data_IF_393612201445
#
_entry.id   IF_393612201445
#
_cell.length_a   1.000
_cell.length_b   1.000
_cell.length_c   1.000
_cell.angle_alpha   90.00
_cell.angle_beta   90.00
_cell.angle_gamma   90.00
#
_symmetry.space_group_name_H-M   'P 1'
#
loop_
_entity.id
_entity.type
_entity.pdbx_description
1 polymer ?
#
# COMPACT_ATOMS: atom_id res chain seq x y z
N UNK A 1 -19.91 17.14 9.25
CA UNK A 1 -19.63 15.60 8.50
C UNK A 1 -18.48 15.73 8.18
N UNK A 2 -17.48 14.63 8.05
CA UNK A 2 -16.39 15.19 7.15
C UNK A 2 -16.92 14.07 5.59
N UNK A 3 -16.47 14.70 4.95
CA UNK A 3 -16.24 14.23 3.59
C UNK A 3 -15.54 13.15 3.44
N UNK A 4 -16.31 12.11 3.67
CA UNK A 4 -15.24 10.79 2.82
C UNK A 4 -14.40 11.09 1.64
N UNK A 5 -13.06 11.93 1.72
CA UNK A 5 -12.62 12.02 0.27
C UNK A 5 -12.27 10.41 -0.26
N UNK A 6 -12.62 10.48 -1.61
CA UNK A 6 -12.62 9.25 -2.78
C UNK A 6 -11.10 8.93 -2.44
N UNK A 7 -10.80 7.72 -2.26
CA UNK A 7 -9.10 7.06 -2.02
C UNK A 7 -9.20 6.21 -3.48
N UNK A 8 -7.96 7.11 -4.45
CA UNK A 8 -7.66 6.16 -5.92
C UNK A 8 -6.86 5.65 -5.63
N UNK A 9 -5.88 5.83 -4.68
CA UNK A 9 -4.12 5.19 -5.04
C UNK A 9 -4.37 3.93 -4.26
N UNK A 10 -5.51 3.55 -3.82
CA UNK A 10 -5.33 2.11 -3.06
C UNK A 10 -5.99 1.05 -4.24
N UNK A 11 -7.11 1.51 -4.76
CA UNK A 11 -7.62 0.68 -6.11
C UNK A 11 -6.71 0.12 -6.77
N UNK A 12 -6.22 1.71 -7.39
CA UNK A 12 -5.65 1.90 -8.59
C UNK A 12 -4.02 1.21 -8.60
N UNK A 13 -3.60 0.76 -7.09
CA UNK A 13 -2.16 -0.44 -7.23
C UNK A 13 -3.01 -1.41 -6.71
N UNK A 14 -3.98 -1.68 -6.24
CA UNK A 14 -4.73 -3.16 -6.20
C UNK A 14 -4.90 -3.72 -8.04
N UNK A 15 -5.44 -2.82 -8.18
CA UNK A 15 -5.48 -3.06 -9.77
C UNK A 15 -3.83 -3.45 -10.62
N UNK A 16 -3.22 -2.44 -10.87
CA UNK A 16 -1.77 -2.84 -11.35
C UNK A 16 -1.30 -3.66 -11.22
N UNK A 17 -1.42 -4.38 -9.59
CA UNK A 17 -0.47 -5.46 -8.76
C UNK A 17 -1.69 -6.73 -9.81
N UNK A 18 -2.71 -6.90 -9.47
CA UNK A 18 -3.47 -8.21 -10.25
C UNK A 18 -3.41 -8.25 -11.63
N UNK A 19 -3.55 -6.95 -12.71
CA UNK A 19 -3.81 -6.90 -13.94
C UNK A 19 -2.87 -6.00 -14.79
N UNK A 20 -1.23 -6.51 -14.14
CA UNK A 20 -0.43 -5.51 -14.91
C UNK A 20 0.05 -5.48 -16.67
N UNK A 21 -0.31 -6.91 -17.28
CA UNK A 21 -0.30 -7.40 -18.44
C UNK A 21 -1.19 -6.45 -19.29
N UNK A 22 -2.96 -6.39 -18.91
CA UNK A 22 -4.29 -5.74 -18.75
C UNK A 22 -4.04 -4.53 -19.16
N UNK A 23 -3.24 -3.97 -17.72
CA UNK A 23 -3.09 -2.45 -17.62
C UNK A 23 -1.96 -1.55 -18.59
N UNK A 24 -0.74 -2.50 -19.36
CA UNK A 24 0.02 -1.89 -20.35
C UNK A 24 -1.10 -2.64 -21.92
N UNK A 25 -1.29 -3.25 -21.77
CA UNK A 25 -2.35 -3.54 -23.33
C UNK A 25 -3.77 -2.38 -22.79
N UNK A 26 -3.80 -1.95 -22.49
CA UNK A 26 -4.85 -1.45 -22.49
C UNK A 26 -4.25 0.06 -22.43
N UNK A 27 -3.59 0.21 -22.18
CA UNK A 27 -2.85 1.97 -21.83
C UNK A 27 -1.74 2.51 -23.11
N UNK A 28 -0.52 1.45 -22.77
CA UNK A 28 0.42 1.60 -23.54
C UNK A 28 0.69 0.10 -24.19
N UNK A 29 -0.33 -0.05 -25.51
CA UNK A 29 -0.10 -1.10 -26.65
C UNK A 29 1.30 -1.52 -27.27
N UNK A 30 2.10 -0.11 -27.26
CA UNK A 30 3.21 -0.32 -28.12
C UNK A 30 4.34 -0.97 -27.01
N UNK A 31 4.36 -0.38 -25.88
CA UNK A 31 4.72 -1.25 -24.69
C UNK A 31 4.99 -2.70 -24.35
N UNK A 32 3.48 -3.15 -24.43
CA UNK A 32 3.02 -4.18 -24.14
C UNK A 32 3.69 -5.29 -25.24
N UNK A 33 3.02 -4.72 -26.37
CA UNK A 33 4.00 -5.72 -27.82
C UNK A 33 5.51 -5.82 -27.50
N UNK A 34 6.34 -4.89 -27.01
CA UNK A 34 7.70 -5.23 -26.59
C UNK A 34 7.94 -6.39 -25.60
N UNK A 35 7.02 -6.69 -24.81
CA UNK A 35 7.23 -7.38 -23.49
C UNK A 35 7.51 -9.05 -23.36
N UNK A 36 8.68 -9.81 -23.47
CA UNK A 36 8.04 -11.07 -23.44
C UNK A 36 7.27 -11.59 -22.10
N UNK A 37 6.21 -12.04 -22.61
CA UNK A 37 4.95 -12.36 -21.35
C UNK A 37 5.03 -13.57 -21.15
N UNK A 38 5.80 -14.71 -21.70
CA UNK A 38 6.28 -15.83 -21.39
C UNK A 38 7.33 -16.24 -19.64
N UNK A 39 7.25 -14.65 -19.66
CA UNK A 39 8.23 -14.61 -18.04
C UNK A 39 7.50 -13.67 -17.27
N UNK A 40 7.19 -13.92 -16.15
CA UNK A 40 6.56 -13.13 -15.37
C UNK A 40 6.74 -12.22 -14.62
N UNK A 41 6.59 -11.11 -15.20
CA UNK A 41 6.61 -9.40 -14.32
C UNK A 41 7.49 -9.66 -12.80
N UNK A 42 8.26 -9.24 -12.45
CA UNK A 42 8.80 -9.18 -10.83
C UNK A 42 8.72 -7.72 -10.93
N UNK A 43 7.32 -7.56 -9.18
CA UNK A 43 7.31 -6.57 -9.27
C UNK A 43 8.30 -6.36 -8.01
N UNK A 44 8.89 -5.03 -8.37
CA UNK A 44 10.00 -4.10 -7.19
C UNK A 44 9.27 -3.20 -6.12
N UNK A 45 8.60 -3.02 -5.22
CA UNK A 45 8.01 -2.41 -4.30
C UNK A 45 9.52 -2.11 -3.38
N UNK A 46 9.91 -2.80 -3.12
CA UNK A 46 10.63 -2.71 -1.69
C UNK A 46 12.08 -2.07 -2.37
N UNK A 47 12.05 -1.54 -3.79
CA UNK A 47 13.28 -0.97 -4.12
C UNK A 47 12.72 0.31 -4.44
N UNK A 48 11.55 0.12 -4.88
CA UNK A 48 11.09 1.53 -5.59
C UNK A 48 10.74 2.84 -3.70
N UNK A 49 10.26 1.72 -2.89
CA UNK A 49 10.21 2.40 -1.73
C UNK A 49 11.98 3.23 -0.78
N UNK A 50 12.85 2.75 -1.52
CA UNK A 50 14.07 3.11 -1.21
C UNK A 50 14.48 4.15 -2.51
N UNK A 51 14.02 4.25 -3.74
CA UNK A 51 14.00 5.61 -4.98
C UNK A 51 13.10 6.68 -4.39
N UNK A 52 12.25 6.42 -3.50
CA UNK A 52 11.28 7.66 -3.44
C UNK A 52 11.46 8.10 -1.95
N UNK A 53 12.37 7.49 -1.18
CA UNK A 53 12.15 7.32 0.40
C UNK A 53 12.67 9.02 0.32
N UNK A 54 13.78 9.56 0.29
CA UNK A 54 14.92 10.32 -0.11
C UNK A 54 14.23 11.76 -0.75
N UNK A 55 12.82 11.68 -1.56
CA UNK A 55 12.04 12.52 -2.43
C UNK A 55 11.23 13.24 -0.79
N UNK A 56 11.24 14.50 -1.00
CA UNK A 56 10.58 15.83 -0.03
C UNK A 56 9.66 15.86 -0.34
N UNK A 57 8.88 15.07 -1.26
CA UNK A 57 6.69 14.83 -0.81
C UNK A 57 6.78 14.09 -0.31
N UNK A 58 5.61 14.82 0.91
CA UNK A 58 5.24 13.75 2.00
C UNK A 58 3.93 12.85 1.05
N UNK A 59 3.52 13.42 0.14
CA UNK A 59 2.45 12.22 -0.63
C UNK A 59 2.84 11.34 -1.24
N UNK A 60 1.70 10.17 -0.76
CA UNK A 60 2.28 8.79 -1.52
C UNK A 60 1.90 9.34 -2.57
N UNK A 61 2.34 8.49 -4.31
CA UNK A 61 1.11 8.36 -5.23
C UNK A 61 1.41 6.99 -5.62
N UNK A 62 0.48 6.75 -6.75
CA UNK A 62 0.19 5.03 -6.87
C UNK A 62 1.68 4.82 -7.80
N UNK A 63 3.01 4.87 -7.45
CA UNK A 63 4.01 4.44 -8.04
C UNK A 63 4.50 3.00 -7.76
N UNK A 64 4.21 2.31 -9.28
CA UNK A 64 4.61 0.97 -9.02
C UNK A 64 6.14 0.57 -10.48
N UNK A 65 7.17 -0.24 -9.43
CA UNK A 65 8.20 -0.79 -10.77
C UNK A 65 8.49 -2.48 -10.67
N UNK A 66 8.24 -2.12 -12.07
CA UNK A 66 8.04 -3.86 -12.52
C UNK A 66 9.26 -3.88 -13.31
N UNK A 67 10.47 -5.16 -12.78
CA UNK A 67 10.97 -5.95 -14.02
C UNK A 67 10.44 -6.69 -15.05
N UNK A 68 10.86 -6.44 -15.68
CA UNK A 68 10.39 -6.89 -17.21
C UNK A 68 11.42 -7.64 -18.27
N UNK A 69 10.82 -8.55 -18.92
CA UNK A 69 12.27 -8.72 -20.43
C UNK A 69 11.88 -8.82 -21.83
N UNK A 70 12.32 -8.32 -22.58
CA UNK A 70 11.74 -7.82 -23.55
C UNK A 70 11.95 -9.21 -24.87
N UNK A 71 11.33 -9.49 -25.81
CA UNK A 71 11.48 -10.33 -26.94
C UNK A 71 12.77 -10.78 -27.37
N UNK A 72 13.50 -9.16 -27.30
CA UNK A 72 15.01 -9.28 -27.81
C UNK A 72 16.13 -9.78 -26.78
N UNK A 73 15.44 -10.70 -25.73
CA UNK A 73 16.25 -11.14 -24.30
C UNK A 73 17.09 -10.11 -23.80
N UNK A 74 16.70 -8.95 -23.98
CA UNK A 74 17.05 -7.50 -22.87
C UNK A 74 16.29 -7.41 -21.75
N UNK A 75 17.08 -7.37 -20.71
CA UNK A 75 16.22 -6.86 -19.16
C UNK A 75 16.14 -5.76 -19.23
N UNK A 76 14.67 -4.95 -19.00
CA UNK A 76 14.49 -4.17 -18.87
C UNK A 76 13.59 -3.45 -17.94
N UNK A 77 13.54 -2.77 -17.44
CA UNK A 77 13.10 -1.65 -15.96
C UNK A 77 12.07 -0.87 -16.22
N UNK A 78 10.78 -1.10 -15.93
CA UNK A 78 9.43 -0.48 -16.40
C UNK A 78 8.95 0.23 -14.92
N UNK A 79 9.41 1.59 -14.66
CA UNK A 79 8.78 2.39 -14.41
C UNK A 79 7.66 2.91 -14.24
N UNK A 80 6.36 2.36 -13.84
CA UNK A 80 4.96 3.23 -13.94
C UNK A 80 4.90 4.06 -12.66
N UNK A 81 4.26 5.20 -13.11
CA UNK A 81 4.19 6.37 -12.55
C UNK A 81 2.72 6.53 -13.03
N UNK A 82 1.33 6.82 -11.97
CA UNK A 82 0.32 6.89 -11.66
C UNK A 82 0.31 7.88 -11.05
N UNK A 83 -0.03 8.91 -11.19
CA UNK A 83 -0.47 10.55 -11.03
C UNK A 83 -2.60 10.73 -10.89
N UNK A 84 -3.07 10.08 -9.98
CA UNK A 84 -4.19 9.82 -9.84
C UNK A 84 -5.05 11.21 -8.97
N UNK A 85 -4.08 12.21 -8.66
CA UNK A 85 -4.44 13.47 -8.16
C UNK A 85 -5.63 14.52 -9.08
N UNK A 86 -6.56 15.03 -8.29
CA UNK A 86 -7.10 16.26 -8.78
C UNK A 86 -6.37 17.63 -8.61
N UNK A 87 -5.36 17.40 -8.24
CA UNK A 87 -4.63 18.66 -7.93
C UNK A 87 -3.39 19.07 -9.07
N UNK A 88 -3.17 18.99 -10.07
CA UNK A 88 -2.47 20.06 -10.42
C UNK A 88 -1.24 19.99 -9.75
N UNK A 89 0.19 19.55 -10.21
CA UNK A 89 1.25 19.54 -9.88
C UNK A 89 2.48 19.92 -10.56
N UNK A 90 2.69 21.16 -10.11
CA UNK A 90 3.94 21.59 -12.01
C UNK A 90 4.98 21.11 -11.49
N UNK A 91 5.78 20.17 -9.98
CA UNK A 91 7.00 19.47 -10.22
C UNK A 91 6.68 18.10 -10.67
N UNK A 92 5.49 17.55 -11.33
CA UNK A 92 5.27 16.03 -11.49
C UNK A 92 6.44 15.52 -12.84
N UNK A 93 6.72 16.58 -13.73
CA UNK A 93 7.59 16.15 -14.84
C UNK A 93 8.93 15.85 -14.30
N UNK A 94 9.47 16.87 -13.39
CA UNK A 94 10.64 16.49 -12.55
C UNK A 94 10.66 15.58 -11.82
N UNK A 95 9.56 15.06 -11.31
CA UNK A 95 9.79 14.18 -10.29
C UNK A 95 9.39 12.72 -10.99
N UNK A 96 9.05 12.50 -12.37
CA UNK A 96 9.59 11.34 -13.34
C UNK A 96 10.73 11.52 -13.91
N UNK A 97 11.61 12.65 -14.22
CA UNK A 97 12.65 11.95 -14.26
C UNK A 97 13.59 11.60 -13.22
N UNK A 98 13.20 12.29 -12.01
CA UNK A 98 13.91 12.12 -10.52
C UNK A 98 14.12 10.37 -10.38
N UNK A 99 12.54 9.89 -10.90
CA UNK A 99 12.54 8.45 -10.38
C UNK A 99 13.26 8.04 -11.68
N UNK A 100 12.98 8.32 -12.79
CA UNK A 100 13.79 7.18 -13.78
C UNK A 100 15.03 7.36 -13.50
N UNK A 101 16.03 8.07 -13.45
CA UNK A 101 17.19 8.30 -13.13
C UNK A 101 17.74 7.36 -12.04
N UNK A 102 17.12 7.28 -10.93
CA UNK A 102 17.45 6.67 -9.77
C UNK A 102 17.22 5.44 -9.73
N UNK A 103 16.11 5.06 -10.61
CA UNK A 103 15.97 3.54 -11.08
C UNK A 103 17.44 3.51 -11.39
N UNK A 104 17.09 4.27 -13.16
CA UNK A 104 18.56 3.62 -13.44
C UNK A 104 19.80 3.51 -13.26
N UNK A 105 20.35 4.61 -12.07
CA UNK A 105 21.65 4.44 -11.40
C UNK A 105 21.48 3.24 -10.69
N UNK A 106 20.35 3.07 -9.52
CA UNK A 106 20.27 1.92 -9.03
C UNK A 106 20.84 0.37 -9.50
N UNK A 107 20.41 0.22 -10.56
CA UNK A 107 20.05 -1.18 -11.49
C UNK A 107 21.06 -1.45 -12.92
N UNK A 108 21.44 0.07 -13.47
CA UNK A 108 22.38 -0.20 -14.53
C UNK A 108 21.60 -0.26 -15.87
N UNK A 109 20.24 -0.33 -16.01
CA UNK A 109 19.37 -0.56 -16.90
C UNK A 109 18.73 0.44 -17.47
N UNK A 110 17.92 0.19 -18.57
CA UNK A 110 17.15 0.97 -19.72
C UNK A 110 15.75 1.08 -18.29
N UNK A 111 14.80 2.50 -18.05
CA UNK A 111 13.73 2.43 -17.61
C UNK A 111 12.67 3.37 -18.40
N UNK A 112 11.65 2.65 -18.62
CA UNK A 112 10.58 2.95 -19.37
C UNK A 112 9.61 3.95 -18.11
N UNK A 113 9.38 5.18 -17.68
CA UNK A 113 8.41 5.77 -17.38
C UNK A 113 7.13 5.92 -17.75
N UNK A 114 6.14 5.66 -17.41
CA UNK A 114 4.49 5.73 -18.11
C UNK A 114 4.18 7.14 -16.97
N UNK A 115 2.97 7.29 -17.57
CA UNK A 115 2.32 8.24 -16.62
C UNK A 115 0.16 8.28 -17.05
N UNK A 116 -0.39 8.46 -16.00
CA UNK A 116 -1.68 8.22 -16.15
C UNK A 116 -2.13 9.15 -15.09
N UNK A 117 -2.73 10.42 -15.76
CA UNK A 117 -3.39 12.02 -15.15
C UNK A 117 -4.98 11.57 -14.92
N UNK A 118 -5.10 10.98 -13.60
CA UNK A 118 -6.44 11.11 -13.48
C UNK A 118 -7.27 12.63 -12.62
N UNK A 119 -6.90 13.75 -13.04
CA UNK A 119 -6.64 14.92 -12.77
C UNK A 119 -8.18 15.36 -13.87
N UNK A 120 -8.95 16.31 -13.05
CA UNK A 120 -9.98 17.40 -14.24
C UNK A 120 -9.29 18.21 -15.34
N UNK A 121 -7.91 19.18 -15.04
CA UNK A 121 -7.31 19.87 -15.95
C UNK A 121 -7.45 19.45 -17.60
N UNK A 122 -8.08 19.89 -18.34
CA UNK A 122 -8.11 19.35 -19.96
C UNK A 122 -6.49 19.57 -20.20
N UNK A 123 -5.95 20.66 -20.20
CA UNK A 123 -5.12 21.22 -20.74
C UNK A 123 -3.20 20.43 -19.91
N UNK A 124 -3.94 20.27 -19.08
CA UNK A 124 -2.37 19.96 -18.36
C UNK A 124 -2.04 18.06 -18.56
N UNK A 125 -1.18 18.67 -19.48
CA UNK A 125 -0.74 16.54 -20.29
C UNK A 125 0.72 16.50 -20.25
N UNK A 126 1.26 16.78 -19.22
CA UNK A 126 2.58 16.83 -18.84
C UNK A 126 3.47 15.47 -19.52
N UNK A 127 4.42 15.21 -20.27
CA UNK A 127 4.91 14.57 -21.36
C UNK A 127 6.26 14.43 -21.54
N UNK A 128 7.07 15.30 -20.69
CA UNK A 128 8.49 15.25 -20.59
C UNK A 128 9.38 16.25 -19.57
N UNK A 129 10.54 16.03 -18.69
CA UNK A 129 11.34 16.77 -18.42
C UNK A 129 12.50 17.35 -19.61
N UNK A 130 12.83 18.48 -19.24
CA UNK A 130 13.48 18.86 -20.39
C UNK A 130 14.35 20.24 -19.28
N UNK A 131 15.56 20.26 -19.13
CA UNK A 131 16.31 21.75 -19.02
C UNK A 131 17.78 21.62 -19.90
N UNK A 132 18.16 23.34 -20.30
CA UNK A 132 19.25 23.50 -20.81
C UNK A 132 19.91 24.78 -20.17
N UNK A 133 21.08 24.54 -19.28
CA UNK A 133 22.13 25.49 -18.85
C UNK A 133 23.77 25.58 -19.49
N UNK A 134 24.14 26.12 -20.11
CA UNK A 134 25.53 26.20 -19.91
C UNK A 134 25.99 25.36 -21.26
N UNK A 135 25.56 24.97 -22.05
CA UNK A 135 25.49 23.88 -22.93
C UNK A 135 25.00 22.23 -22.46
N UNK A 136 24.61 22.58 -21.54
CA UNK A 136 24.33 20.89 -20.80
C UNK A 136 22.72 20.72 -20.70
N UNK A 137 22.51 19.98 -21.67
CA UNK A 137 21.03 19.51 -22.07
C UNK A 137 20.67 18.10 -21.01
N UNK A 138 19.70 17.92 -20.55
CA UNK A 138 18.87 16.88 -19.72
C UNK A 138 17.56 16.99 -20.21
N UNK A 139 17.25 16.07 -20.78
CA UNK A 139 15.79 15.63 -21.61
C UNK A 139 14.92 14.34 -21.05
N UNK A 140 14.19 14.24 -21.11
CA UNK A 140 13.21 12.70 -20.43
C UNK A 140 11.84 13.11 -21.50
N UNK A 141 11.67 12.21 -22.36
CA UNK A 141 9.97 12.21 -22.84
C UNK A 141 9.78 10.85 -22.31
N UNK A 142 8.18 10.62 -21.73
CA UNK A 142 7.66 9.74 -21.48
C UNK A 142 6.11 9.84 -21.54
N UNK A 143 5.80 8.61 -22.03
CA UNK A 143 4.26 8.07 -22.42
C UNK A 143 3.20 8.77 -21.61
N UNK A 144 2.15 9.54 -21.66
CA UNK A 144 1.22 9.74 -20.90
C UNK A 144 -0.10 9.62 -21.59
N UNK A 145 -1.28 9.33 -20.43
CA UNK A 145 -2.14 9.15 -20.69
C UNK A 145 -3.09 9.45 -19.86
N UNK A 146 -4.32 10.45 -20.18
CA UNK A 146 -4.98 11.01 -19.36
C UNK A 146 -6.41 10.22 -19.58
N UNK A 147 -7.07 10.11 -18.12
CA UNK A 147 -8.44 9.53 -17.73
C UNK A 147 -9.29 9.97 -18.45
N UNK A 148 -9.22 10.72 -18.55
CA UNK A 148 -10.91 11.94 -19.16
C UNK A 148 -10.70 12.08 -20.44
N UNK A 149 -9.87 11.42 -21.47
CA UNK A 149 -10.25 11.77 -22.99
C UNK A 149 -10.73 10.20 -22.65
N UNK A 150 -11.25 9.44 -21.60
CA UNK A 150 -12.03 8.49 -21.79
C UNK A 150 -13.43 8.66 -21.81
N UNK A 151 -14.04 9.96 -21.21
CA UNK A 151 -15.32 10.38 -21.39
C UNK A 151 -16.05 10.07 -22.58
N UNK A 152 -15.34 10.89 -23.75
CA UNK A 152 -16.27 10.87 -24.52
C UNK A 152 -15.63 8.93 -25.43
N UNK A 153 -15.31 8.37 -25.37
CA UNK A 153 -15.21 6.91 -25.25
C UNK A 153 -15.49 6.05 -24.38
N UNK A 154 -16.94 6.31 -23.98
CA UNK A 154 -17.22 5.48 -23.35
C UNK A 154 -18.10 4.30 -23.62
N UNK A 155 -18.86 4.44 -25.09
CA UNK A 155 -19.04 3.13 -25.86
C UNK A 155 -18.01 2.21 -25.99
N UNK A 156 -16.69 2.58 -26.37
CA UNK A 156 -15.75 1.62 -26.40
C UNK A 156 -15.08 0.80 -24.81
N UNK A 157 -15.34 1.62 -23.87
CA UNK A 157 -15.44 1.32 -22.40
C UNK A 157 -16.26 0.30 -22.00
N UNK A 158 -17.56 0.42 -22.48
CA UNK A 158 -18.44 -0.66 -22.36
C UNK A 158 -18.54 -1.76 -22.94
N UNK A 159 -18.02 -1.60 -24.17
CA UNK A 159 -17.57 -2.87 -24.87
C UNK A 159 -16.36 -3.58 -24.71
N UNK A 160 -15.51 -2.92 -24.38
CA UNK A 160 -14.31 -3.47 -23.64
C UNK A 160 -14.45 -4.46 -22.70
N UNK A 161 -13.50 -5.79 -23.15
CA UNK A 161 -13.23 -7.27 -21.81
C UNK A 161 -11.76 -6.68 -21.67
N UNK A 162 -10.96 -5.93 -20.82
CA UNK A 162 -10.03 -5.51 -20.29
C UNK A 162 -10.48 -4.65 -18.98
N UNK A 163 -10.04 -5.44 -18.17
CA UNK A 163 -10.10 -4.89 -16.56
C UNK A 163 -10.08 -3.42 -16.76
N UNK A 164 -9.18 -2.94 -16.92
CA UNK A 164 -8.73 -1.58 -17.09
C UNK A 164 -10.38 -0.55 -17.47
N UNK A 165 -10.79 -1.23 -18.62
CA UNK A 165 -11.71 -0.09 -19.27
C UNK A 165 -13.07 0.00 -18.01
N UNK A 166 -13.60 -0.66 -16.95
CA UNK A 166 -14.12 -0.87 -15.80
C UNK A 166 -14.12 -0.05 -14.64
N UNK A 167 -12.46 -0.23 -14.72
CA UNK A 167 -11.57 0.36 -13.32
C UNK A 167 -11.79 1.99 -13.95
N UNK A 168 -11.45 2.32 -15.34
CA UNK A 168 -11.41 3.48 -15.50
C UNK A 168 -12.94 4.19 -15.34
N UNK A 169 -13.85 3.95 -15.97
CA UNK A 169 -15.16 4.04 -15.69
C UNK A 169 -15.69 4.10 -14.63
N UNK A 170 -15.15 3.49 -13.47
CA UNK A 170 -15.57 3.57 -11.85
C UNK A 170 -14.57 4.90 -11.26
N UNK A 171 -13.52 5.23 -12.05
CA UNK A 171 -13.01 6.60 -11.52
C UNK A 171 -13.56 8.06 -11.90
N UNK A 172 -13.86 7.65 -13.14
CA UNK A 172 -14.39 8.68 -13.28
C UNK A 172 -15.84 9.18 -13.15
N UNK A 173 -16.66 7.82 -13.11
CA UNK A 173 -18.21 7.89 -12.34
C UNK A 173 -18.24 8.59 -10.74
N UNK A 174 -16.70 8.07 -10.29
CA UNK A 174 -16.47 8.45 -8.79
C UNK A 174 -16.53 9.75 -8.96
N UNK A 175 -15.60 10.46 -9.95
CA UNK A 175 -15.14 12.07 -9.63
C UNK A 175 -16.70 12.93 -9.89
N UNK A 176 -17.43 12.30 -11.02
CA UNK A 176 -18.55 12.96 -11.67
C UNK A 176 -19.79 12.87 -10.53
N UNK A 177 -19.58 11.66 -9.59
CA UNK A 177 -20.44 12.09 -8.38
C UNK A 177 -19.82 12.71 -7.45
N UNK A 178 -19.04 13.28 -7.02
CA UNK A 178 -18.48 13.81 -5.80
C UNK A 178 -19.70 14.71 -5.50
N UNK A 179 -19.59 14.65 -4.08
CA UNK A 179 -21.36 14.86 -3.26
C UNK A 179 -22.57 14.44 -3.58
N UNK A 180 -22.84 13.72 -4.59
CA UNK A 180 -23.95 13.06 -5.18
C UNK A 180 -24.14 11.62 -4.73
N UNK A 181 -24.30 11.11 -3.88
CA UNK A 181 -24.18 9.80 -3.31
C UNK A 181 -25.14 8.67 -3.70
N UNK A 182 -26.47 9.48 -4.22
CA UNK A 182 -27.44 8.04 -4.70
C UNK A 182 -27.22 8.08 -6.15
N UNK A 183 -26.71 9.31 -6.94
CA UNK A 183 -26.00 9.10 -8.62
C UNK A 183 -25.05 7.79 -8.41
N UNK A 184 -24.07 8.07 -7.22
CA UNK A 184 -22.98 7.32 -7.32
C UNK A 184 -23.27 5.70 -7.41
N UNK A 185 -24.12 5.57 -6.06
CA UNK A 185 -25.39 4.06 -5.97
C UNK A 185 -25.59 3.44 -7.46
N UNK A 186 -26.18 4.30 -8.39
CA UNK A 186 -26.51 3.92 -9.80
C UNK A 186 -25.60 3.32 -10.39
N UNK A 187 -24.39 4.15 -10.33
CA UNK A 187 -22.97 4.28 -11.39
C UNK A 187 -22.60 2.98 -10.23
N UNK A 188 -22.14 2.52 -9.56
CA UNK A 188 -22.08 1.74 -9.10
C UNK A 188 -22.58 0.22 -9.15
N UNK A 189 -23.94 0.25 -9.23
CA UNK A 189 -24.94 -0.66 -9.27
C UNK A 189 -24.59 -1.25 -10.97
N UNK A 190 -24.55 -0.31 -11.78
CA UNK A 190 -24.58 -0.46 -13.30
C UNK A 190 -22.98 -1.11 -13.49
N UNK A 191 -22.27 -0.97 -13.02
CA UNK A 191 -20.83 -0.92 -13.55
C UNK A 191 -20.29 -2.77 -12.75
N UNK A 192 -21.22 -2.89 -11.64
CA UNK A 192 -20.93 -4.00 -10.60
C UNK A 192 -22.09 -4.97 -11.33
N UNK A 193 -23.25 -5.01 -12.15
CA UNK A 193 -23.77 -5.41 -12.57
C UNK A 193 -23.38 -5.93 -14.44
N UNK A 194 -22.42 -4.97 -15.00
CA UNK A 194 -21.67 -4.95 -16.00
C UNK A 194 -20.89 -6.31 -16.27
N UNK A 195 -19.80 -6.65 -14.72
CA UNK A 195 -19.37 -7.77 -14.49
C UNK A 195 -19.69 -9.20 -14.50
N UNK A 196 -20.83 -9.10 -14.42
CA UNK A 196 -21.84 -10.17 -14.76
C UNK A 196 -22.60 -10.82 -15.96
N UNK A 197 -22.14 -9.44 -16.74
CA UNK A 197 -23.00 -9.62 -18.36
C UNK A 197 -21.88 -9.59 -18.98
N UNK A 198 -20.17 -9.63 -18.69
CA UNK A 198 -19.27 -9.52 -19.47
C UNK A 198 -18.67 -11.09 -18.44
N UNK A 199 -17.59 -11.84 -19.98
CA UNK A 199 -17.08 -13.14 -20.02
C UNK A 199 -16.12 -13.20 -18.95
N UNK A 200 -16.08 -12.32 -17.95
CA UNK A 200 -15.07 -12.72 -16.75
C UNK A 200 -14.83 -13.92 -15.89
N UNK A 201 -13.90 -14.17 -15.27
CA UNK A 201 -13.92 -15.37 -14.75
C UNK A 201 -14.73 -15.34 -13.01
N UNK A 202 -15.11 -16.19 -11.88
CA UNK A 202 -15.64 -15.35 -11.14
C UNK A 202 -14.31 -14.54 -9.89
N UNK A 203 -13.06 -15.25 -9.88
CA UNK A 203 -12.35 -14.56 -9.37
C UNK A 203 -11.78 -13.26 -9.77
N UNK A 204 -11.85 -12.76 -11.22
CA UNK A 204 -11.47 -11.56 -11.67
C UNK A 204 -13.45 -10.47 -11.16
N UNK A 205 -14.46 -11.35 -11.52
CA UNK A 205 -15.30 -10.54 -11.32
C UNK A 205 -15.39 -10.17 -9.66
N UNK A 206 -14.97 -10.94 -8.44
CA UNK A 206 -14.68 -10.64 -7.28
C UNK A 206 -13.82 -9.95 -6.94
N UNK A 207 -12.82 -9.76 -7.72
CA UNK A 207 -11.58 -8.77 -7.27
C UNK A 207 -11.99 -7.35 -8.53
N UNK A 208 -12.18 -7.18 -8.82
CA UNK A 208 -12.83 -6.21 -9.77
C UNK A 208 -14.08 -5.56 -9.00
N UNK A 209 -15.08 -6.56 -8.45
CA UNK A 209 -15.95 -5.36 -7.30
C UNK A 209 -15.63 -4.72 -6.36
N UNK A 210 -14.07 -5.35 -5.41
CA UNK A 210 -13.26 -5.18 -4.24
C UNK A 210 -13.01 -3.94 -4.78
N UNK A 211 -11.98 -4.03 -6.15
CA UNK A 211 -11.76 -2.30 -6.26
C UNK A 211 -12.72 -1.38 -6.77
N UNK A 212 -14.26 -1.47 -7.64
CA UNK A 212 -14.88 -0.66 -7.65
C UNK A 212 -15.41 -0.19 -5.92
N UNK A 213 -15.67 -0.93 -5.39
CA UNK A 213 -16.32 -0.65 -3.67
C UNK A 213 -15.77 -0.17 -2.95
N UNK A 214 -14.24 -0.34 -3.34
CA UNK A 214 -12.97 0.70 -2.55
C UNK A 214 -13.63 2.45 -3.58
N UNK A 215 -12.91 1.53 -4.75
CA UNK A 215 -13.27 3.32 -5.89
C UNK A 215 -14.24 4.31 -5.11
N UNK A 216 -15.37 3.21 -4.93
CA UNK A 216 -16.76 4.33 -5.62
C UNK A 216 -17.61 4.13 -3.79
N UNK A 217 -17.15 4.66 -2.86
CA UNK A 217 -17.53 4.76 -1.61
C UNK A 217 -19.22 5.03 -1.30
N UNK A 218 -19.97 4.51 -0.64
CA UNK A 218 -21.08 4.99 -0.62
C UNK A 218 -21.33 5.35 1.00
N UNK A 219 -22.57 5.90 1.62
CA UNK A 219 -22.93 5.68 2.75
C UNK A 219 -23.30 4.64 3.16
N UNK A 220 -23.57 4.19 4.57
CA UNK A 220 -23.95 2.90 4.69
C UNK A 220 -24.93 2.42 4.46
N UNK A 221 -26.39 3.60 4.42
CA UNK A 221 -27.46 3.39 4.17
C UNK A 221 -27.56 3.03 2.69
N UNK A 222 -26.90 3.62 1.27
CA UNK A 222 -26.77 3.46 0.28
C UNK A 222 -25.96 2.03 -0.14
N UNK A 223 -24.92 2.02 0.64
CA UNK A 223 -24.29 0.66 0.34
C UNK A 223 -25.45 -0.67 1.04
N UNK A 224 -26.16 -0.33 1.97
CA UNK A 224 -26.78 -1.74 2.53
C UNK A 224 -28.09 -1.76 1.38
N UNK A 225 -28.78 -0.67 0.98
CA UNK A 225 -29.04 -0.73 -0.41
C UNK A 225 -28.68 -1.59 -1.67
N UNK A 226 -27.40 -0.99 -2.20
CA UNK A 226 -26.80 -1.91 -3.36
C UNK A 226 -26.76 -3.43 -3.03
N UNK A 227 -25.96 -3.68 -1.26
CA UNK A 227 -26.12 -5.07 -1.00
C UNK A 227 -27.12 -5.84 -1.67
N UNK A 228 -28.41 -5.17 -1.24
CA UNK A 228 -29.98 -6.21 -1.33
C UNK A 228 -30.39 -6.10 -2.85
N UNK A 229 -29.70 -4.99 -3.50
CA UNK A 229 -29.76 -5.01 -4.97
C UNK A 229 -29.03 -6.35 -5.64
N UNK A 230 -27.98 -6.53 -5.30
CA UNK A 230 -26.83 -7.54 -5.60
C UNK A 230 -27.86 -8.73 -5.48
N UNK A 231 -27.72 -9.00 -4.17
CA UNK A 231 -28.46 -10.01 -3.26
C UNK A 231 -29.69 -10.99 -4.18
N UNK A 232 -30.63 -10.04 -4.67
CA UNK A 232 -31.76 -9.96 -5.49
C UNK A 232 -31.48 -10.67 -6.53
N UNK A 233 -30.59 -9.79 -7.51
CA UNK A 233 -30.02 -10.27 -8.61
C UNK A 233 -29.59 -11.35 -8.78
N UNK A 234 -28.51 -11.70 -8.39
CA UNK A 234 -28.04 -13.03 -7.68
C UNK A 234 -28.94 -14.41 -7.64
N UNK A 235 -30.16 -14.06 -6.69
CA UNK A 235 -31.04 -15.03 -6.74
C UNK A 235 -32.09 -15.78 -8.05
N UNK A 236 -31.98 -14.30 -8.85
CA UNK A 236 -32.45 -14.54 -10.13
C UNK A 236 -31.69 -14.99 -11.18
N UNK A 237 -30.28 -15.03 -10.82
CA UNK A 237 -29.48 -16.03 -11.76
C UNK A 237 -29.39 -17.08 -11.62
N UNK A 238 -29.27 -18.33 -11.04
CA UNK A 238 -28.64 -19.21 -10.80
C UNK A 238 -27.32 -19.87 -10.52
N UNK A 239 -26.61 -18.06 -10.45
CA UNK A 239 -24.91 -18.63 -9.81
C UNK A 239 -24.73 -17.39 -8.67
N UNK A 240 -24.47 -17.75 -7.24
CA UNK A 240 -24.37 -17.45 -6.13
C UNK A 240 -23.11 -17.11 -6.53
N UNK A 241 -22.30 -15.72 -6.57
CA UNK A 241 -20.99 -15.56 -6.34
C UNK A 241 -20.78 -15.67 -4.76
N UNK A 242 -20.39 -16.09 -4.22
CA UNK A 242 -19.94 -15.96 -2.67
C UNK A 242 -20.53 -14.60 -1.80
N UNK A 243 -21.40 -14.81 -0.80
CA UNK A 243 -21.86 -13.34 -1.08
C UNK A 243 -20.85 -12.35 -0.09
N UNK A 244 -21.39 -11.56 -1.35
CA UNK A 244 -20.34 -10.21 -1.13
C UNK A 244 -20.52 -9.90 0.49
N UNK A 245 -21.05 -10.22 1.34
CA UNK A 245 -21.16 -9.68 2.90
C UNK A 245 -20.37 -10.74 3.60
N UNK A 246 -19.90 -11.97 2.91
CA UNK A 246 -18.69 -12.89 3.56
C UNK A 246 -17.73 -12.21 3.21
N UNK A 247 -17.66 -11.75 2.05
CA UNK A 247 -16.03 -11.18 1.62
C UNK A 247 -16.04 -9.76 2.35
N UNK A 248 -16.76 -9.39 2.67
CA UNK A 248 -16.56 -7.84 3.72
C UNK A 248 -16.22 -8.35 4.70
N UNK A 249 -17.18 -9.21 5.66
CA UNK A 249 -17.44 -9.80 7.04
C UNK A 249 -15.65 -10.22 7.04
N UNK A 250 -15.62 -10.77 6.08
CA UNK A 250 -13.96 -11.17 6.37
C UNK A 250 -12.93 -10.55 6.14
N UNK A 251 -12.84 -9.45 5.20
CA UNK A 251 -12.22 -8.56 5.18
C UNK A 251 -11.90 -7.83 6.64
N UNK A 252 -12.92 -7.17 6.71
CA UNK A 252 -13.08 -6.50 8.06
C UNK A 252 -12.75 -7.13 9.26
N UNK A 253 -12.66 -8.39 9.68
CA UNK A 253 -12.29 -9.62 10.28
C UNK A 253 -11.24 -9.85 9.94
N UNK A 254 -10.08 -9.95 9.34
CA UNK A 254 -8.96 -9.85 8.59
C UNK A 254 -7.83 -8.15 9.39
N UNK A 255 -9.00 -6.93 8.71
CA UNK A 255 -8.23 -6.15 9.03
C UNK A 255 -8.48 -5.57 10.86
N UNK A 256 -9.68 -6.00 11.54
CA UNK A 256 -9.79 -5.78 12.81
C UNK A 256 -8.72 -6.96 13.49
N UNK A 257 -8.72 -7.79 13.25
CA UNK A 257 -7.56 -9.09 13.29
C UNK A 257 -6.33 -8.62 13.41
N UNK A 258 -5.77 -8.00 12.25
CA UNK A 258 -4.48 -7.30 12.30
C UNK A 258 -4.34 -6.05 13.07
N UNK A 259 -5.62 -5.06 13.28
CA UNK A 259 -4.96 -3.66 13.97
C UNK A 259 -4.85 -4.67 15.59
N UNK A 260 -5.71 -5.58 16.07
CA UNK A 260 -5.49 -5.83 17.44
C UNK A 260 -4.79 -6.65 17.37
N UNK A 261 -3.84 -7.73 16.76
CA UNK A 261 -2.57 -8.25 16.33
C UNK A 261 -1.43 -7.35 16.57
N UNK A 262 -1.60 -5.85 15.76
CA UNK A 262 -0.33 -4.93 15.87
C UNK A 262 -0.32 -4.27 17.02
N UNK A 263 -1.68 -3.73 17.94
CA UNK A 263 -1.75 -3.05 19.18
C UNK A 263 -0.79 -4.22 20.56
N UNK A 264 -1.44 -5.65 20.03
CA UNK A 264 -1.06 -6.27 21.44
C UNK A 264 0.11 -6.42 21.27
N UNK A 265 1.17 -6.73 19.83
CA UNK A 265 2.63 -6.79 19.81
C UNK A 265 3.28 -5.45 20.25
N UNK A 266 2.76 -4.17 20.03
CA UNK A 266 3.48 -3.10 20.85
C UNK A 266 3.16 -3.47 22.15
N UNK A 267 2.31 -3.62 22.19
CA UNK A 267 2.06 -3.65 23.96
C UNK A 267 3.14 -4.68 24.94
N UNK A 268 3.10 -5.80 24.50
CA UNK A 268 4.41 -6.86 24.67
C UNK A 268 5.15 -6.53 24.61
N UNK A 269 5.39 -5.98 23.15
CA UNK A 269 7.15 -5.04 23.18
C UNK A 269 7.51 -4.28 24.14
N UNK A 270 6.75 -3.70 24.34
CA UNK A 270 6.43 -1.98 25.41
C UNK A 270 7.03 -3.06 27.04
N UNK A 271 6.32 -3.72 27.30
CA UNK A 271 6.26 -4.64 28.75
C UNK A 271 7.75 -5.50 28.56
N UNK A 272 8.10 -5.89 27.19
CA UNK A 272 9.65 -6.84 27.19
C UNK A 272 10.85 -6.03 27.42
N UNK A 273 10.70 -5.16 26.51
CA UNK A 273 11.33 -3.66 26.01
C UNK A 273 11.62 -2.92 27.28
N UNK A 274 10.76 -2.96 28.62
CA UNK A 274 10.76 -2.31 29.67
C UNK A 274 11.36 -3.33 30.81
N UNK A 275 10.85 -4.23 30.70
CA UNK A 275 11.98 -5.32 31.73
C UNK A 275 13.52 -5.76 31.53
N UNK A 276 13.30 -6.00 30.08
CA UNK A 276 14.96 -5.94 29.55
C UNK A 276 15.90 -4.29 29.96
N UNK A 277 15.29 -3.42 29.91
CA UNK A 277 16.27 -2.30 30.31
C UNK A 277 16.07 -2.16 31.95
N UNK A 278 15.16 -2.19 32.16
CA UNK A 278 15.04 -2.65 34.09
C UNK A 278 16.39 -3.46 34.37
N UNK A 279 16.21 -4.83 34.18
CA UNK A 279 17.28 -5.61 34.42
C UNK A 279 19.04 -5.32 34.04
N UNK A 280 19.37 -4.57 32.34
CA UNK A 280 20.72 -4.08 32.28
C UNK A 280 20.14 -2.78 33.63
N UNK A 281 19.74 -2.08 33.66
CA UNK A 281 20.25 -1.10 34.48
C UNK A 281 20.75 -1.78 35.86
N UNK A 282 19.75 -2.55 36.13
CA UNK A 282 20.28 -3.14 37.90
C UNK A 282 21.61 -3.65 37.49
N UNK A 283 21.92 -4.42 36.43
CA UNK A 283 23.19 -5.18 35.99
C UNK A 283 24.80 -3.89 36.00
N UNK A 284 24.13 -2.95 35.35
CA UNK A 284 25.34 -1.65 35.48
C UNK A 284 25.80 -1.21 36.59
N UNK A 285 24.63 -1.13 37.54
CA UNK A 285 24.80 -0.37 38.94
C UNK A 285 25.65 -1.36 39.73
N UNK A 286 25.22 -2.59 39.40
CA UNK A 286 26.22 -3.46 40.33
C UNK A 286 27.71 -3.86 39.68
N UNK A 287 27.58 -4.09 38.34
CA UNK A 287 28.85 -3.63 37.68
C UNK A 287 30.14 -2.52 37.96
N UNK A 288 29.50 -1.52 37.85
CA UNK A 288 30.27 -0.36 38.69
C UNK A 288 30.49 -0.49 39.85
N UNK A 289 29.69 -0.66 40.82
CA UNK A 289 30.05 -0.60 42.31
C UNK A 289 30.88 -2.13 42.85
N UNK A 290 30.73 -2.86 42.37
CA UNK A 290 31.06 -4.16 42.84
C UNK A 290 32.11 -5.05 41.76
N UNK A 291 32.10 -4.61 40.22
CA UNK A 291 32.94 -5.21 39.47
C UNK A 291 31.82 -6.22 38.84
N UNK A 292 32.44 -7.91 38.15
CA UNK A 292 31.77 -7.91 37.19
C UNK A 292 30.70 -9.41 38.38
N UNK A 293 29.17 -9.14 37.41
CA UNK A 293 28.41 -9.64 38.03
C UNK A 293 28.93 -11.56 38.29
N UNK A 294 28.44 -11.97 39.43
CA UNK A 294 28.25 -13.90 39.57
C UNK A 294 27.11 -13.93 38.48
N UNK A 295 27.38 -15.12 37.97
CA UNK A 295 26.13 -15.79 37.43
C UNK A 295 25.20 -16.18 37.80
N UNK A 296 24.99 -16.44 39.00
CA UNK A 296 23.89 -17.02 40.12
C UNK A 296 23.03 -15.07 40.49
N UNK A 297 24.07 -14.10 40.41
CA UNK A 297 22.94 -12.81 40.58
C UNK A 297 22.49 -12.31 39.17
N UNK A 298 23.19 -12.89 37.93
CA UNK A 298 23.15 -12.86 36.80
C UNK A 298 21.58 -13.69 36.13
N UNK A 299 21.57 -14.46 36.50
CA UNK A 299 20.51 -15.60 36.25
C UNK A 299 19.44 -15.09 37.34
N UNK A 300 19.51 -14.61 38.40
CA UNK A 300 18.41 -14.51 39.43
C UNK A 300 17.67 -12.74 38.49
N UNK A 301 18.16 -12.00 38.45
CA UNK A 301 17.96 -10.73 37.32
C UNK A 301 17.03 -11.29 36.25
N UNK A 302 17.86 -12.31 35.24
CA UNK A 302 17.06 -12.62 34.00
C UNK A 302 15.57 -13.21 34.62
N UNK A 303 15.48 -14.09 35.76
CA UNK A 303 14.40 -15.01 36.38
C UNK A 303 13.52 -14.12 36.81
N UNK A 304 13.83 -12.61 37.08
CA UNK A 304 12.71 -11.51 37.26
C UNK A 304 11.88 -11.07 36.65
N UNK A 305 10.78 -11.02 36.24
CA UNK A 305 9.51 -11.31 35.29
C UNK A 305 8.50 -9.76 35.87
N UNK A 306 8.52 -9.23 36.59
CA UNK A 306 7.94 -8.31 37.19
C UNK A 306 8.92 -7.01 37.50
N UNK A 307 8.28 -5.78 36.85
CA UNK A 307 9.08 -4.63 36.76
C UNK A 307 9.68 -4.10 38.55
N UNK A 308 8.49 -4.19 38.82
CA UNK A 308 8.31 -3.69 40.39
C UNK A 308 9.56 -4.36 41.30
N UNK A 309 9.75 -5.94 41.16
CA UNK A 309 10.93 -6.69 41.84
C UNK A 309 11.92 -6.15 41.31
N UNK A 310 12.75 -5.51 39.82
CA UNK A 310 13.62 -4.96 39.87
C UNK A 310 13.79 -3.43 40.27
N UNK A 311 12.80 -3.12 40.24
CA UNK A 311 12.64 -1.72 41.50
C UNK A 311 13.25 -1.73 42.87
N UNK A 312 12.79 -2.48 43.43
CA UNK A 312 13.56 -3.25 44.67
C UNK A 312 15.00 -3.59 44.77
N UNK A 313 15.21 -4.53 43.57
CA UNK A 313 16.32 -4.86 42.88
C UNK A 313 17.18 -3.87 43.18
N UNK A 314 17.24 -2.99 42.20
CA UNK A 314 17.93 -2.04 42.01
C UNK A 314 17.98 -0.55 43.31
N UNK A 315 17.12 -0.48 44.14
CA UNK A 315 17.19 -0.47 45.68
C UNK A 315 18.18 -0.92 46.26
N UNK A 316 17.61 -1.99 46.38
CA UNK A 316 18.81 -2.91 47.12
C UNK A 316 20.51 -2.82 46.70
N UNK A 317 20.72 -3.33 45.18
CA UNK A 317 21.61 -2.67 44.29
C UNK A 317 22.55 -1.79 44.66
N UNK A 318 21.85 -0.26 45.11
CA UNK A 318 22.42 0.60 45.12
C UNK A 318 23.01 0.89 46.53
N UNK A 319 22.85 0.39 47.57
CA UNK A 319 23.57 0.41 49.43
C UNK A 319 23.98 -0.81 49.15
N UNK A 320 24.01 -2.46 48.51
CA UNK A 320 24.55 -3.28 49.56
C UNK A 320 26.37 -3.29 48.94
N UNK A 321 27.42 -3.71 49.56
CA UNK A 321 28.83 -3.24 49.28
C UNK A 321 29.32 -4.48 49.29
N UNK A 322 28.64 -6.22 49.29
CA UNK A 322 29.05 -7.05 48.68
C UNK A 322 28.60 -7.93 47.58
N UNK A 323 28.82 -8.67 47.03
CA UNK A 323 27.80 -9.51 46.28
C UNK A 323 27.04 -10.74 47.31
N UNK A 324 27.84 -10.92 48.04
CA UNK A 324 27.05 -12.10 49.26
C UNK A 324 25.90 -11.26 50.05
N UNK A 325 25.95 -9.81 50.36
CA UNK A 325 24.67 -8.70 50.97
C UNK A 325 23.51 -8.86 49.77
N UNK A 326 24.25 -8.41 48.51
CA UNK A 326 23.19 -8.67 47.16
C UNK A 326 22.36 -9.81 47.08
N UNK A 327 22.89 -10.98 47.34
CA UNK A 327 22.38 -12.65 47.83
C UNK A 327 20.81 -12.67 48.02
N UNK A 328 21.30 -11.57 49.84
CA UNK A 328 20.48 -11.82 50.54
C UNK A 328 19.42 -11.23 50.49
N UNK A 329 20.06 -10.24 49.80
CA UNK A 329 18.60 -9.15 49.71
C UNK A 329 18.02 -9.27 48.52
N UNK A 330 18.29 -9.86 47.34
CA UNK A 330 17.17 -10.42 46.09
C UNK A 330 16.50 -11.44 46.76
N UNK A 331 17.31 -12.71 47.61
CA UNK A 331 16.53 -13.36 48.11
C UNK A 331 14.97 -13.11 48.75
N UNK A 332 15.31 -12.11 49.73
CA UNK A 332 14.10 -11.83 50.21
C UNK A 332 12.81 -10.78 49.46
N UNK A 333 14.05 -10.04 48.69
CA UNK A 333 13.02 -9.39 47.67
C UNK A 333 11.58 -10.61 46.63
N UNK A 334 12.89 -11.36 46.06
CA UNK A 334 12.19 -12.79 45.38
C UNK A 334 10.94 -13.24 46.24
N UNK A 335 11.14 -13.69 47.40
CA UNK A 335 10.39 -14.77 48.35
C UNK A 335 9.14 -13.24 48.89
N UNK A 336 8.97 -12.26 48.62
CA UNK A 336 7.89 -11.82 49.39
C UNK A 336 6.55 -11.67 47.93
#
# INVERSE_FOLDING_TARGET
MKQTTANYDEPWKEALSEYFEAFLCFFFPEVHQLIDWTKIPESLEKELKRITASAKTKKRFADKLYKVWLLRSEEVWILIHIEIQSQYEENFPQRMYIYNYRAFDLYQKPVISLAILGDERVNWRPDSYNYTIAGCEVSLKFPTVKLLDYEERWTELEASSNPFAIIVMAHLKTKATTGKLPEREQWKWRLIRGLYEKEFEREQIIKLFEIIDNMMTLSPELQSSLESKIKQFEEERTMPLISNMELRGRKIGEEIGELRGMERGKEIGKEIGALENARDFVKKVLENRLGDIPGDIGQCLNDASVISVLEEMLKAALIVNSFEECRKSFSIIINK
#
